data_IF_669514197754
#
_entry.id   IF_669514197754
#
_cell.length_a   1.000
_cell.length_b   1.000
_cell.length_c   1.000
_cell.angle_alpha   90.00
_cell.angle_beta   90.00
_cell.angle_gamma   90.00
#
_symmetry.space_group_name_H-M   'P 1'
#
loop_
_entity.id
_entity.type
_entity.pdbx_description
1 polymer ?
#
# COMPACT_ATOMS: atom_id res chain seq x y z
N UNK A 1 -44.65 16.80 -3.37
CA UNK A 1 -43.49 17.01 -4.85
C UNK A 1 -41.84 17.40 -3.86
N UNK A 2 -41.82 18.42 -3.23
CA UNK A 2 -40.56 18.61 -2.53
C UNK A 2 -40.29 17.37 -1.48
N UNK A 3 -40.90 17.44 -0.96
CA UNK A 3 -40.99 16.08 0.15
C UNK A 3 -40.53 14.40 -0.80
N UNK A 4 -41.19 14.48 -1.98
CA UNK A 4 -40.54 13.02 -2.56
C UNK A 4 -39.20 12.76 -2.98
N UNK A 5 -39.29 14.39 -3.71
CA UNK A 5 -37.54 14.48 -3.68
C UNK A 5 -36.27 14.33 -2.58
N UNK A 6 -36.95 15.16 -1.35
CA UNK A 6 -36.47 15.05 -0.49
C UNK A 6 -35.90 13.18 -0.34
N UNK A 7 -37.18 12.25 -0.20
CA UNK A 7 -36.75 11.32 0.43
C UNK A 7 -35.99 9.99 -0.90
N UNK A 8 -36.46 10.37 -1.93
CA UNK A 8 -35.62 10.40 -3.50
C UNK A 8 -34.50 10.04 -3.29
N UNK A 9 -33.68 11.53 -2.66
CA UNK A 9 -32.28 12.23 -2.53
C UNK A 9 -31.43 11.32 -1.28
N UNK A 10 -32.28 11.27 -0.28
CA UNK A 10 -32.27 10.39 0.97
C UNK A 10 -31.53 8.99 1.11
N UNK A 11 -33.00 8.40 0.06
CA UNK A 11 -32.92 6.81 -0.42
C UNK A 11 -31.48 6.58 -1.37
N UNK A 12 -31.07 7.26 -2.57
CA UNK A 12 -30.16 7.12 -3.24
C UNK A 12 -28.68 7.57 -1.75
N UNK A 13 -28.57 8.12 -1.08
CA UNK A 13 -27.61 7.81 -0.02
C UNK A 13 -27.22 6.89 1.02
N UNK A 14 -28.46 6.09 1.09
CA UNK A 14 -28.42 4.85 1.80
C UNK A 14 -28.08 3.58 0.86
N UNK A 15 -28.21 3.62 -0.19
CA UNK A 15 -28.05 2.81 -1.08
C UNK A 15 -26.40 2.81 -1.81
N UNK A 16 -25.70 3.67 -1.02
CA UNK A 16 -24.50 4.07 -1.06
C UNK A 16 -24.09 2.86 -0.26
N UNK A 17 -23.46 1.56 -0.70
CA UNK A 17 -22.87 0.43 0.47
C UNK A 17 -21.87 0.54 1.15
N UNK A 18 -22.47 0.27 2.06
CA UNK A 18 -21.49 0.23 3.53
C UNK A 18 -20.67 -1.10 2.81
N UNK A 19 -19.42 -0.61 2.08
CA UNK A 19 -18.52 -1.50 1.76
C UNK A 19 -17.46 -1.25 3.38
N UNK A 20 -17.06 -2.84 3.95
CA UNK A 20 -16.17 -2.59 5.01
C UNK A 20 -14.65 -2.24 4.89
N UNK A 21 -14.37 -1.07 5.54
CA UNK A 21 -12.94 -1.14 5.41
C UNK A 21 -12.31 -1.12 6.78
N UNK A 22 -11.34 -1.67 6.51
CA UNK A 22 -10.48 -2.38 7.43
C UNK A 22 -10.08 -1.53 8.85
N UNK A 23 -9.90 -1.46 10.09
CA UNK A 23 -9.00 -0.36 10.73
C UNK A 23 -7.97 0.25 10.30
N UNK A 24 -6.96 -0.50 9.15
CA UNK A 24 -5.43 -0.47 9.13
C UNK A 24 -5.71 0.38 7.96
N UNK A 25 -7.05 0.21 6.81
CA UNK A 25 -7.18 0.98 6.10
C UNK A 25 -7.69 2.74 6.61
N UNK A 26 -8.18 2.40 7.68
CA UNK A 26 -8.97 3.54 7.91
C UNK A 26 -7.41 4.72 8.37
N UNK A 27 -6.99 4.08 9.56
CA UNK A 27 -6.04 4.41 10.28
C UNK A 27 -5.12 4.57 8.99
N UNK A 28 -4.76 4.29 8.05
CA UNK A 28 -3.74 4.47 6.91
C UNK A 28 -3.93 6.09 6.28
N UNK A 29 -5.09 6.49 5.80
CA UNK A 29 -6.02 7.16 4.97
C UNK A 29 -6.02 8.36 6.08
N UNK A 30 -6.72 7.98 7.53
CA UNK A 30 -6.84 8.98 8.01
C UNK A 30 -5.35 10.13 8.53
N UNK A 31 -4.28 9.63 7.72
CA UNK A 31 -2.55 10.37 8.05
C UNK A 31 -2.40 11.44 6.89
N UNK A 32 -2.49 11.98 6.79
CA UNK A 32 -1.84 12.99 5.93
C UNK A 32 -1.08 13.73 6.31
N UNK A 33 0.27 13.29 5.53
CA UNK A 33 1.47 14.35 5.58
C UNK A 33 1.57 15.17 4.66
N UNK A 34 1.02 15.82 4.42
CA UNK A 34 1.20 17.31 3.30
C UNK A 34 1.96 17.20 2.62
N UNK A 35 2.74 16.85 1.37
CA UNK A 35 3.48 17.18 0.81
C UNK A 35 3.64 18.53 0.05
N UNK A 36 4.79 19.36 0.46
CA UNK A 36 4.63 20.71 0.50
C UNK A 36 5.49 20.86 -1.38
N UNK A 37 6.14 22.66 -1.39
CA UNK A 37 7.12 22.98 -2.36
C UNK A 37 8.27 22.92 -1.40
N UNK A 38 9.24 22.75 -2.09
CA UNK A 38 10.45 22.62 -1.78
C UNK A 38 11.02 23.66 -0.52
N UNK A 39 9.79 25.15 -0.65
CA UNK A 39 9.95 25.88 0.11
C UNK A 39 9.31 25.59 1.62
N UNK A 40 8.34 25.18 1.35
CA UNK A 40 7.19 25.07 2.09
C UNK A 40 7.91 23.25 3.27
N UNK A 41 8.57 22.43 2.51
CA UNK A 41 9.20 21.74 3.36
C UNK A 41 10.92 22.49 3.79
N UNK A 42 11.41 22.76 3.14
CA UNK A 42 12.74 23.68 3.42
C UNK A 42 11.92 23.99 5.25
N UNK A 43 11.11 24.93 5.51
CA UNK A 43 10.94 24.98 6.48
C UNK A 43 10.03 24.28 7.56
N UNK A 44 9.59 23.17 7.24
CA UNK A 44 8.98 21.97 8.17
C UNK A 44 7.89 22.17 7.91
N UNK A 45 7.31 22.44 6.82
CA UNK A 45 5.78 22.84 7.18
C UNK A 45 5.10 24.18 7.48
N UNK A 46 6.28 24.94 7.87
CA UNK A 46 5.65 26.63 8.24
C UNK A 46 4.55 27.30 7.81
N UNK A 47 4.35 26.65 6.34
CA UNK A 47 3.56 27.95 5.37
C UNK A 47 2.25 27.41 5.93
N UNK A 48 1.85 26.36 6.50
CA UNK A 48 0.12 26.80 6.87
C UNK A 48 0.17 28.17 8.18
N UNK A 49 1.07 28.79 8.56
CA UNK A 49 0.63 29.81 9.19
C UNK A 49 1.33 31.32 8.44
N UNK A 50 2.18 31.41 7.13
CA UNK A 50 3.07 31.80 7.02
C UNK A 50 1.67 32.84 5.58
N UNK A 51 1.83 31.53 4.62
CA UNK A 51 0.92 31.97 3.59
C UNK A 51 2.25 32.45 2.19
N UNK A 52 1.65 32.39 1.76
CA UNK A 52 2.56 32.95 0.18
C UNK A 52 3.47 31.93 -0.40
N UNK A 53 2.48 30.56 -0.12
CA UNK A 53 3.55 29.74 -1.18
C UNK A 53 2.21 28.54 -1.38
N UNK A 54 2.30 27.64 -2.82
CA UNK A 54 0.98 27.13 -3.17
C UNK A 54 0.76 26.15 -1.84
N UNK A 55 1.18 25.38 -1.19
CA UNK A 55 1.05 24.43 -0.56
C UNK A 55 0.22 24.78 0.73
N UNK A 56 0.10 26.37 0.57
CA UNK A 56 -1.23 27.18 1.71
C UNK A 56 -2.16 27.46 0.77
N UNK A 57 -2.38 26.89 -0.47
CA UNK A 57 -3.93 26.64 -0.90
C UNK A 57 -4.41 25.42 0.00
N UNK A 58 -3.62 24.22 0.05
CA UNK A 58 -4.29 22.85 0.90
C UNK A 58 -4.79 22.89 2.23
N UNK A 59 -3.63 23.82 3.12
CA UNK A 59 -3.26 23.51 4.74
C UNK A 59 -3.89 25.07 5.48
N UNK A 60 -4.26 26.28 4.30
CA UNK A 60 -4.84 27.05 5.00
C UNK A 60 -4.69 28.16 3.69
N UNK A 61 -6.19 28.01 3.26
CA UNK A 61 -6.49 28.69 1.67
C UNK A 61 -6.56 30.45 2.03
N UNK A 62 -6.24 31.05 3.17
CA UNK A 62 -6.40 32.56 3.39
C UNK A 62 -4.90 32.94 3.18
N UNK A 63 -3.91 31.61 3.65
CA UNK A 63 -2.58 32.14 2.85
C UNK A 63 -1.82 32.78 1.42
N UNK A 64 -3.03 32.11 1.01
CA UNK A 64 -3.32 32.66 -0.47
C UNK A 64 -3.30 34.02 -0.64
N UNK A 65 -4.45 35.02 0.12
CA UNK A 65 -4.29 36.30 -0.13
C UNK A 65 -2.84 36.85 0.09
N UNK A 66 -1.57 36.28 0.72
CA UNK A 66 -0.45 36.99 1.05
C UNK A 66 0.59 37.12 -0.40
N UNK A 67 -0.26 36.43 -1.61
CA UNK A 67 0.34 36.31 -2.31
C UNK A 67 0.57 37.72 -3.26
N UNK A 68 1.58 38.23 -3.54
CA UNK A 68 1.89 39.97 -4.37
C UNK A 68 2.32 39.58 -5.98
N UNK A 69 2.92 38.27 -6.48
CA UNK A 69 2.44 37.75 -7.89
C UNK A 69 2.20 37.16 -8.81
N UNK A 70 1.82 36.29 -9.57
CA UNK A 70 1.65 35.26 -9.61
C UNK A 70 2.95 34.35 -10.19
N UNK A 71 2.97 32.92 -10.14
CA UNK A 71 4.07 31.74 -9.75
C UNK A 71 3.54 30.71 -10.25
N UNK A 72 4.15 30.29 -11.10
CA UNK A 72 4.32 28.98 -11.43
C UNK A 72 5.36 27.41 -10.45
N UNK A 73 4.83 26.51 -9.79
CA UNK A 73 5.48 25.91 -9.10
C UNK A 73 5.62 24.57 -9.31
N UNK A 74 6.44 24.02 -9.71
CA UNK A 74 6.74 22.67 -9.63
C UNK A 74 7.98 21.76 -8.40
N UNK A 75 7.59 20.74 -7.77
CA UNK A 75 8.48 20.45 -7.19
C UNK A 75 8.70 18.84 -7.14
N UNK A 76 9.96 18.35 -8.01
CA UNK A 76 10.16 17.05 -8.22
C UNK A 76 10.72 16.30 -6.66
N UNK A 77 10.65 14.99 -6.53
CA UNK A 77 11.57 14.94 -5.24
C UNK A 77 11.96 13.37 -5.37
N UNK A 78 13.26 13.26 -4.87
CA UNK A 78 13.59 12.10 -4.81
C UNK A 78 13.68 11.55 -3.31
N UNK A 79 12.62 10.93 -3.26
CA UNK A 79 11.79 9.99 -1.77
C UNK A 79 12.92 8.49 -1.29
N UNK A 80 13.62 8.61 -0.14
CA UNK A 80 14.26 7.44 0.10
C UNK A 80 13.71 7.09 1.34
N UNK A 81 13.26 5.65 0.89
CA UNK A 81 12.69 4.71 2.11
C UNK A 81 13.80 3.78 2.51
N UNK A 82 14.09 3.36 3.77
CA UNK A 82 14.77 2.01 4.11
C UNK A 82 14.08 1.62 5.00
N UNK A 83 13.65 0.64 5.07
CA UNK A 83 13.30 -1.02 6.10
C UNK A 83 13.98 -1.63 6.79
N UNK A 84 13.93 -1.69 7.86
CA UNK A 84 15.01 -3.35 8.38
C UNK A 84 13.83 -3.63 9.26
N UNK A 85 13.71 -4.84 8.83
CA UNK A 85 12.99 -6.05 9.47
C UNK A 85 13.82 -7.51 9.93
N UNK A 86 13.61 -8.11 11.29
CA UNK A 86 14.43 -8.61 11.78
C UNK A 86 12.72 -9.85 11.54
N UNK A 87 13.23 -11.29 10.69
CA UNK A 87 13.00 -12.63 11.11
C UNK A 87 13.77 -13.61 11.39
N UNK A 88 13.11 -14.72 11.90
CA UNK A 88 13.88 -15.75 12.84
C UNK A 88 15.47 -15.31 13.16
N UNK A 89 15.93 -14.26 13.71
CA UNK A 89 16.62 -13.30 14.44
C UNK A 89 17.98 -12.79 13.28
N UNK A 90 17.15 -13.09 12.04
CA UNK A 90 18.38 -12.41 11.32
C UNK A 90 17.46 -11.12 10.58
N UNK A 91 18.41 -10.34 10.57
CA UNK A 91 17.56 -8.71 10.28
C UNK A 91 18.30 -8.31 8.85
N UNK A 92 17.64 -7.62 7.88
CA UNK A 92 17.60 -7.64 6.48
C UNK A 92 17.07 -6.25 6.46
N UNK A 93 18.12 -5.23 5.78
CA UNK A 93 17.61 -4.10 5.71
C UNK A 93 17.16 -3.99 4.04
N UNK A 94 16.14 -3.14 3.56
CA UNK A 94 16.05 -2.52 1.79
C UNK A 94 15.87 -1.18 1.95
N UNK A 95 16.41 -0.90 1.19
CA UNK A 95 16.74 0.22 0.50
C UNK A 95 15.64 1.43 -0.82
N UNK A 96 14.92 1.74 -0.44
CA UNK A 96 14.15 1.92 -2.13
C UNK A 96 14.26 3.55 -2.16
N UNK A 97 14.30 3.96 -3.50
CA UNK A 97 14.76 5.23 -4.34
C UNK A 97 13.42 5.64 -5.23
N UNK A 98 12.70 6.87 -4.99
CA UNK A 98 11.60 6.59 -6.08
C UNK A 98 11.80 8.11 -6.68
N UNK A 99 11.38 8.76 -7.75
CA UNK A 99 11.42 9.75 -8.21
C UNK A 99 9.46 10.29 -7.94
N UNK A 100 9.24 11.09 -7.71
CA UNK A 100 7.71 11.93 -7.44
C UNK A 100 7.50 13.20 -7.56
N UNK A 101 6.44 13.62 -7.56
CA UNK A 101 6.47 14.86 -8.21
C UNK A 101 5.46 15.51 -6.80
N UNK A 102 6.07 15.73 -5.50
CA UNK A 102 5.64 16.17 -4.85
C UNK A 102 4.40 17.48 -4.96
N UNK A 103 4.35 18.40 -5.73
CA UNK A 103 3.80 19.86 -5.94
C UNK A 103 3.99 19.86 -7.28
N UNK A 104 2.68 20.28 -8.20
CA UNK A 104 2.45 21.16 -9.29
C UNK A 104 1.60 22.60 -8.73
N UNK A 105 1.90 23.61 -9.15
CA UNK A 105 0.85 24.26 -8.36
C UNK A 105 0.69 25.64 -9.73
N UNK A 106 -0.04 26.44 -9.93
CA UNK A 106 0.01 27.46 -10.72
C UNK A 106 -0.69 28.41 -10.08
N UNK A 107 -0.35 30.03 -9.59
CA UNK A 107 -1.31 30.65 -8.82
C UNK A 107 -1.29 32.11 -9.89
N UNK A 108 -2.05 33.07 -10.02
CA UNK A 108 -2.05 33.95 -10.22
C UNK A 108 -2.89 34.69 -9.58
N UNK A 109 -2.40 35.99 -9.48
CA UNK A 109 -2.57 37.10 -8.25
C UNK A 109 -2.98 38.04 -9.08
N UNK A 110 -4.02 38.95 -8.67
CA UNK A 110 -4.47 40.60 -9.56
C UNK A 110 -4.62 41.56 -8.54
N UNK A 111 -3.97 42.44 -8.53
CA UNK A 111 -3.85 43.09 -7.53
C UNK A 111 -4.33 44.41 -7.90
N UNK A 112 -5.11 45.44 -7.05
CA UNK A 112 -6.00 46.84 -7.17
C UNK A 112 -4.71 47.77 -7.07
N UNK A 113 -3.68 47.71 -6.60
CA UNK A 113 -2.60 49.60 -6.60
C UNK A 113 -3.12 49.99 -5.53
N UNK A 114 -4.12 49.26 -4.44
CA UNK A 114 -4.76 50.25 -3.29
C UNK A 114 -3.76 49.77 -2.38
N UNK A 115 -3.79 51.09 -1.12
CA UNK A 115 -2.97 50.70 0.42
C UNK A 115 -4.02 49.97 1.27
N UNK A 116 -5.62 50.30 1.07
CA UNK A 116 -6.49 50.08 1.90
C UNK A 116 -7.51 49.34 0.99
N UNK A 117 -8.38 48.61 1.89
CA UNK A 117 -9.61 48.11 1.17
C UNK A 117 -9.04 47.08 0.52
N UNK A 118 -9.80 46.54 -0.83
CA UNK A 118 -9.27 45.36 -1.28
C UNK A 118 -7.94 45.64 -2.01
N UNK A 119 -6.82 44.70 -1.50
CA UNK A 119 -5.26 45.11 -1.55
C UNK A 119 -5.38 43.63 -3.26
N UNK A 120 -5.73 42.84 -3.15
CA UNK A 120 -5.73 41.64 -4.03
C UNK A 120 -6.51 40.64 -3.82
N UNK A 121 -6.39 39.54 -4.88
CA UNK A 121 -7.36 38.65 -5.27
C UNK A 121 -6.15 37.48 -5.78
N UNK A 122 -6.23 36.71 -5.43
CA UNK A 122 -5.48 34.93 -5.68
C UNK A 122 -6.15 34.06 -6.05
N UNK A 123 -5.45 33.30 -7.06
CA UNK A 123 -6.55 32.44 -7.47
C UNK A 123 -5.19 31.12 -7.53
N UNK A 124 -6.21 30.03 -7.10
CA UNK A 124 -4.92 28.98 -6.99
C UNK A 124 -5.15 28.02 -7.84
N UNK A 125 -4.50 27.23 -9.02
CA UNK A 125 -4.96 25.56 -9.23
C UNK A 125 -3.66 24.34 -8.95
N UNK A 126 -3.85 23.57 -8.83
CA UNK A 126 -2.77 22.61 -9.08
C UNK A 126 -3.21 21.20 -8.44
N UNK A 127 -1.91 20.21 -8.34
CA UNK A 127 -2.20 19.35 -7.31
C UNK A 127 -0.62 19.06 -6.20
N UNK A 128 -1.02 18.52 -5.32
CA UNK A 128 -0.02 18.62 -4.44
C UNK A 128 -0.52 16.88 -3.36
N UNK A 129 0.83 16.47 -3.63
CA UNK A 129 0.93 15.07 -2.54
C UNK A 129 1.13 15.02 -1.15
N UNK A 130 -0.19 14.40 -0.83
CA UNK A 130 -0.35 14.49 0.56
C UNK A 130 0.04 13.02 1.30
N UNK A 131 0.28 11.87 0.49
CA UNK A 131 0.87 10.95 1.21
C UNK A 131 1.53 9.34 0.49
N UNK A 132 2.56 9.11 0.51
CA UNK A 132 3.24 8.67 -0.37
C UNK A 132 3.10 6.82 0.74
N UNK A 133 2.47 5.90 -0.01
CA UNK A 133 2.68 4.71 0.49
C UNK A 133 3.37 3.57 -0.29
N UNK A 134 4.32 3.83 -1.49
CA UNK A 134 5.72 2.90 -1.47
C UNK A 134 6.41 2.84 -0.97
N UNK A 135 6.46 1.29 -0.47
CA UNK A 135 7.54 0.76 0.71
C UNK A 135 8.40 0.01 0.14
N UNK A 136 9.02 -0.94 0.32
CA UNK A 136 9.26 -2.46 0.20
C UNK A 136 9.99 -2.96 1.27
N UNK A 137 9.37 -3.51 1.94
CA UNK A 137 9.76 -4.51 3.39
C UNK A 137 9.88 -6.13 2.66
N UNK A 138 11.40 -6.42 2.89
CA UNK A 138 12.18 -7.14 2.61
C UNK A 138 12.48 -8.48 4.15
N UNK A 139 11.92 -9.84 4.25
CA UNK A 139 12.35 -10.63 5.19
C UNK A 139 13.04 -11.97 4.81
N UNK A 140 13.81 -12.49 5.57
CA UNK A 140 14.64 -13.03 5.10
C UNK A 140 15.18 -13.94 6.68
N UNK A 141 15.46 -15.21 6.85
CA UNK A 141 15.28 -16.07 7.74
C UNK A 141 16.05 -17.14 7.15
N UNK A 142 16.48 -18.46 7.67
CA UNK A 142 16.64 -19.75 7.54
C UNK A 142 15.98 -20.46 8.85
N UNK A 143 15.40 -21.59 8.51
CA UNK A 143 14.73 -22.63 9.24
C UNK A 143 15.82 -23.05 10.54
N UNK A 144 15.52 -23.31 11.36
CA UNK A 144 16.85 -24.99 11.89
C UNK A 144 15.69 -25.63 12.10
N UNK A 145 16.03 -26.91 12.15
CA UNK A 145 15.39 -27.89 12.08
C UNK A 145 15.39 -28.19 13.71
N UNK A 146 14.68 -28.78 14.33
CA UNK A 146 14.19 -28.52 15.96
C UNK A 146 13.77 -27.72 17.03
N UNK A 147 13.89 -26.65 16.02
CA UNK A 147 13.51 -25.57 16.82
C UNK A 147 12.10 -25.53 17.01
N UNK A 148 11.16 -24.93 18.20
CA UNK A 148 9.54 -24.67 18.32
C UNK A 148 9.05 -23.56 16.83
N UNK A 149 10.11 -23.17 16.10
CA UNK A 149 10.32 -21.44 15.35
C UNK A 149 9.81 -22.32 13.98
N UNK A 150 10.16 -23.53 13.27
CA UNK A 150 9.94 -24.50 11.90
C UNK A 150 8.93 -24.30 11.94
N UNK A 151 7.98 -23.27 10.79
CA UNK A 151 6.86 -23.27 10.18
C UNK A 151 7.16 -22.86 8.49
N UNK A 152 6.64 -23.60 7.87
CA UNK A 152 6.81 -23.28 6.28
C UNK A 152 5.24 -22.98 5.93
N UNK A 153 5.24 -22.40 4.69
CA UNK A 153 3.87 -22.72 3.72
C UNK A 153 3.27 -23.70 3.90
N UNK A 154 3.97 -24.82 3.52
CA UNK A 154 3.64 -26.31 3.68
C UNK A 154 2.71 -26.99 5.27
N UNK A 155 3.30 -26.34 6.05
CA UNK A 155 2.37 -26.71 7.40
C UNK A 155 0.91 -26.28 7.30
N UNK A 156 0.52 -25.64 6.73
CA UNK A 156 -0.97 -24.92 6.39
C UNK A 156 -1.68 -26.07 5.68
N UNK A 157 -0.93 -26.59 4.34
CA UNK A 157 -1.58 -27.56 3.50
C UNK A 157 -1.50 -28.86 4.27
N UNK A 158 -1.10 -29.25 4.77
CA UNK A 158 -0.24 -30.33 5.96
C UNK A 158 -1.38 -30.53 7.15
N UNK A 159 -2.02 -29.45 7.57
CA UNK A 159 -2.71 -29.29 8.48
C UNK A 159 -4.22 -29.63 8.08
N UNK A 160 -4.08 -28.39 7.06
CA UNK A 160 -5.78 -29.01 6.51
C UNK A 160 -5.92 -30.18 6.09
N UNK A 161 -4.50 -31.36 5.14
CA UNK A 161 -4.84 -32.95 4.97
C UNK A 161 -5.23 -33.33 6.02
N UNK A 162 -4.98 -33.26 7.06
CA UNK A 162 -4.63 -34.34 8.55
C UNK A 162 -5.88 -33.43 8.86
N UNK A 163 -6.75 -32.69 8.75
CA UNK A 163 -8.17 -31.96 9.32
C UNK A 163 -9.18 -32.62 8.42
N UNK A 164 -9.08 -33.49 7.31
CA UNK A 164 -9.81 -33.91 6.33
C UNK A 164 -9.71 -35.76 6.95
N UNK A 165 -11.46 -36.03 7.51
CA UNK A 165 -10.89 -37.22 7.99
C UNK A 165 -10.74 -38.39 6.59
N UNK A 166 -10.19 -39.49 6.70
CA UNK A 166 -10.16 -40.16 5.62
C UNK A 166 -9.61 -39.59 4.13
N UNK A 167 -9.15 -38.73 4.67
CA UNK A 167 -7.86 -38.27 3.45
C UNK A 167 -6.45 -39.21 2.89
N UNK A 168 -5.93 -39.58 4.05
CA UNK A 168 -4.90 -40.16 3.83
C UNK A 168 -4.82 -41.64 3.03
N UNK A 169 -6.26 -42.10 3.13
CA UNK A 169 -6.65 -43.38 2.06
C UNK A 169 -7.27 -43.15 0.96
N UNK A 170 -8.14 -41.80 0.85
CA UNK A 170 -9.26 -41.52 -0.26
C UNK A 170 -8.76 -39.83 -0.70
N UNK A 171 -7.75 -39.78 -1.54
CA UNK A 171 -7.09 -38.33 -1.84
C UNK A 171 -7.98 -37.93 -2.46
N UNK A 172 -9.22 -38.10 -3.20
CA UNK A 172 -10.30 -37.61 -3.71
C UNK A 172 -11.05 -37.10 -2.77
N UNK A 173 -10.97 -36.42 -1.53
CA UNK A 173 -11.40 -36.08 -0.29
C UNK A 173 -10.76 -34.96 0.22
N UNK A 174 -9.83 -34.38 -1.01
CA UNK A 174 -8.45 -33.26 -0.72
C UNK A 174 -9.02 -32.28 -1.52
N UNK A 175 -9.42 -30.85 -1.27
CA UNK A 175 -10.05 -30.19 -1.90
C UNK A 175 -8.82 -29.23 -3.09
N UNK A 176 -9.49 -29.59 -4.17
CA UNK A 176 -8.77 -29.76 -5.15
C UNK A 176 -8.78 -28.40 -5.74
N UNK A 177 -8.87 -27.36 -5.34
CA UNK A 177 -8.10 -26.00 -5.31
C UNK A 177 -7.35 -25.35 -4.24
N UNK A 178 -7.33 -26.65 -3.29
CA UNK A 178 -5.97 -25.88 -1.96
C UNK A 178 -5.23 -27.60 -1.93
N UNK A 179 -5.40 -28.22 -0.78
CA UNK A 179 -4.42 -29.40 -0.43
C UNK A 179 -3.72 -30.17 -1.54
N UNK A 180 -5.43 -30.80 -2.08
CA UNK A 180 -5.20 -31.40 -3.44
C UNK A 180 -4.15 -30.74 -4.33
N UNK A 181 -4.30 -30.17 -4.81
CA UNK A 181 -3.07 -29.43 -5.75
C UNK A 181 -1.75 -29.64 -4.92
N UNK A 182 -1.46 -29.12 -3.64
CA UNK A 182 -0.09 -29.49 -2.75
C UNK A 182 0.26 -30.87 -3.00
N UNK A 183 -0.98 -31.60 -2.79
CA UNK A 183 -0.37 -33.23 -3.27
C UNK A 183 -0.12 -33.47 -4.43
N UNK A 184 -0.89 -33.11 -5.39
CA UNK A 184 -0.89 -33.14 -6.89
C UNK A 184 0.39 -32.86 -7.65
N UNK A 185 1.09 -32.05 -7.34
CA UNK A 185 2.65 -31.37 -6.94
C UNK A 185 3.59 -32.46 -6.01
N UNK A 186 3.01 -33.44 -5.20
CA UNK A 186 4.05 -34.35 -4.78
C UNK A 186 4.80 -33.45 -3.35
N UNK A 187 4.28 -32.42 -3.06
CA UNK A 187 4.64 -31.56 -2.01
C UNK A 187 4.08 -31.75 -0.45
N UNK A 188 3.49 -32.86 -0.70
CA UNK A 188 2.62 -33.59 0.97
C UNK A 188 3.17 -35.39 0.57
N UNK A 189 3.60 -35.88 1.42
CA UNK A 189 3.65 -37.45 1.78
C UNK A 189 3.13 -37.48 3.22
N UNK A 190 2.67 -38.72 3.19
CA UNK A 190 1.94 -39.91 4.46
C UNK A 190 3.43 -40.56 5.01
N UNK A 191 2.90 -40.03 6.27
CA UNK A 191 4.04 -41.43 6.85
C UNK A 191 3.87 -42.63 7.35
N UNK A 192 4.81 -43.78 7.98
CA UNK A 192 4.35 -44.94 8.34
C UNK A 192 2.70 -44.61 8.97
N UNK A 193 2.80 -43.68 9.85
CA UNK A 193 1.29 -43.17 10.72
C UNK A 193 0.14 -43.04 10.18
N UNK A 194 0.34 -42.72 9.25
CA UNK A 194 -0.72 -42.16 8.61
C UNK A 194 -0.74 -40.90 8.59
N UNK A 195 -0.01 -39.69 8.87
CA UNK A 195 -0.48 -38.54 8.65
C UNK A 195 0.43 -38.29 7.87
N UNK A 196 -0.36 -36.54 6.70
CA UNK A 196 0.14 -36.28 6.18
C UNK A 196 1.37 -34.95 6.52
N UNK A 197 2.40 -35.32 6.34
CA UNK A 197 3.42 -34.39 6.71
C UNK A 197 4.14 -33.98 5.70
N UNK A 198 4.71 -32.42 5.30
CA UNK A 198 5.58 -31.86 4.20
C UNK A 198 6.86 -32.20 4.00
N UNK A 199 7.55 -31.96 2.69
CA UNK A 199 8.62 -32.54 2.38
C UNK A 199 9.88 -32.37 3.70
N UNK A 200 9.67 -32.66 4.41
CA UNK A 200 9.84 -32.39 5.66
C UNK A 200 11.68 -33.86 5.77
N UNK A 201 12.52 -33.71 5.76
CA UNK A 201 13.83 -35.02 6.45
C UNK A 201 14.28 -33.86 7.72
N UNK A 202 14.80 -34.67 8.94
CA UNK A 202 15.23 -34.01 10.12
C UNK A 202 16.70 -33.22 9.60
N UNK A 203 17.23 -32.94 8.30
CA UNK A 203 18.57 -32.52 7.92
C UNK A 203 18.56 -31.15 7.18
N UNK A 204 17.60 -30.71 6.86
CA UNK A 204 17.24 -29.60 6.04
C UNK A 204 16.53 -28.33 6.63
N UNK A 205 17.67 -27.10 6.68
CA UNK A 205 16.71 -25.48 6.95
C UNK A 205 16.96 -24.83 5.73
N UNK A 206 14.81 -24.89 5.95
CA UNK A 206 14.29 -24.14 4.64
C UNK A 206 14.42 -22.53 4.56
N UNK A 207 15.24 -21.80 3.42
CA UNK A 207 15.86 -20.48 3.51
C UNK A 207 14.23 -19.81 3.05
N UNK A 208 13.79 -18.95 4.18
CA UNK A 208 12.88 -18.30 3.75
C UNK A 208 12.88 -16.80 3.08
N UNK A 209 12.30 -16.36 2.16
CA UNK A 209 11.95 -15.48 2.08
C UNK A 209 10.58 -14.37 2.30
N UNK A 210 9.98 -13.71 2.67
CA UNK A 210 9.33 -12.60 2.45
C UNK A 210 9.09 -11.24 2.01
N UNK A 211 8.72 -10.81 0.89
CA UNK A 211 8.42 -9.48 0.02
C UNK A 211 7.32 -8.45 0.35
N UNK A 212 7.29 -7.60 0.73
CA UNK A 212 5.88 -6.95 1.18
C UNK A 212 5.92 -5.81 0.02
N UNK A 213 5.41 -5.14 -1.24
CA UNK A 213 5.47 -4.37 -2.13
C UNK A 213 4.46 -3.40 -2.06
N UNK A 214 4.73 -2.50 -1.17
CA UNK A 214 3.43 -1.06 -1.46
C UNK A 214 3.62 -0.24 -2.42
N UNK A 215 2.45 0.27 -2.59
CA UNK A 215 2.80 1.53 -3.98
C UNK A 215 1.28 1.86 -3.81
N UNK A 216 2.04 3.37 -4.25
CA UNK A 216 0.78 4.24 -4.05
C UNK A 216 0.95 5.58 -3.46
N UNK A 217 -0.18 6.54 -3.52
CA UNK A 217 -0.36 7.60 -2.48
C UNK A 217 -1.75 8.60 -2.35
N UNK A 218 -1.54 9.35 -1.39
CA UNK A 218 -2.96 9.94 -1.67
C UNK A 218 -2.02 11.76 -2.07
N UNK A 219 -3.34 11.80 -3.49
CA UNK A 219 -3.01 12.86 -3.96
C UNK A 219 -4.33 13.85 -3.79
N UNK A 220 -4.24 15.25 -4.03
CA UNK A 220 -4.71 16.62 -4.37
C UNK A 220 -5.03 17.20 -5.10
N UNK A 221 -6.12 17.46 -5.77
CA UNK A 221 -6.48 18.49 -6.81
C UNK A 221 -6.95 19.70 -6.31
N UNK A 222 -6.26 20.66 -6.30
CA UNK A 222 -6.78 21.94 -5.44
C UNK A 222 -7.31 22.81 -6.75
N UNK A 223 -8.43 23.75 -6.24
CA UNK A 223 -9.14 24.71 -7.03
C UNK A 223 -9.11 25.56 -5.83
N UNK A 224 -8.37 26.81 -5.10
CA UNK A 224 -8.40 27.65 -4.78
C UNK A 224 -8.90 29.10 -4.50
N UNK A 225 -8.96 30.04 -3.90
CA UNK A 225 -9.20 31.74 -4.24
C UNK A 225 -8.68 31.93 -2.72
N UNK A 226 -7.94 33.40 -2.46
CA UNK A 226 -7.56 34.06 -1.69
C UNK A 226 -7.70 35.12 -1.73
N UNK A 227 -7.97 36.01 -1.21
CA UNK A 227 -8.18 37.65 -1.01
C UNK A 227 -7.51 38.34 0.49
N UNK A 228 -7.02 39.59 -0.25
CA UNK A 228 -6.60 40.47 1.13
C UNK A 228 -6.92 41.61 1.30
N UNK A 229 -7.53 42.41 2.49
CA UNK A 229 -8.20 43.17 2.66
C UNK A 229 -7.29 43.81 3.34
N UNK A 230 -6.96 45.24 3.10
CA UNK A 230 -6.04 46.46 3.94
C UNK A 230 -4.83 45.44 4.83
N UNK A 231 -4.48 44.56 4.12
CA UNK A 231 -2.92 44.27 4.55
C UNK A 231 -3.07 43.38 5.85
N UNK A 232 -4.87 43.28 6.72
CA UNK A 232 -4.94 42.95 7.64
C UNK A 232 -5.94 41.62 8.24
N UNK A 233 -6.64 41.72 6.94
CA UNK A 233 -7.55 40.50 7.28
C UNK A 233 -7.09 39.05 5.84
N UNK A 234 -6.87 38.66 5.84
CA UNK A 234 -7.25 37.22 4.49
C UNK A 234 -7.75 36.71 4.97
N UNK A 235 -8.51 36.32 4.02
CA UNK A 235 -9.62 35.14 3.68
C UNK A 235 -9.46 34.21 2.50
N UNK A 236 -9.95 32.98 2.70
CA UNK A 236 -9.61 32.20 1.02
C UNK A 236 -10.81 31.14 1.42
N UNK A 237 -10.59 30.17 0.19
CA UNK A 237 -11.28 29.42 0.33
C UNK A 237 -10.71 27.72 -1.02
N UNK A 238 -11.08 26.81 -0.27
CA UNK A 238 -10.11 26.12 -1.28
C UNK A 238 -11.13 25.01 -1.37
N UNK A 239 -11.41 24.50 -2.74
CA UNK A 239 -12.06 23.31 -3.13
C UNK A 239 -11.06 22.08 -3.63
N UNK A 240 -11.08 20.84 -2.65
CA UNK A 240 -10.06 19.92 -2.66
C UNK A 240 -10.56 18.56 -3.56
N UNK A 241 -10.03 18.13 -4.27
CA UNK A 241 -10.47 17.02 -4.98
C UNK A 241 -9.66 15.55 -4.20
N UNK A 242 -9.88 14.71 -3.51
CA UNK A 242 -9.21 13.65 -3.15
C UNK A 242 -8.41 12.79 -3.88
N UNK A 243 -7.55 11.99 -4.56
CA UNK A 243 -7.26 10.87 -5.04
C UNK A 243 -6.47 10.23 -4.25
N UNK A 244 -7.32 8.67 -3.75
CA UNK A 244 -6.68 7.60 -3.25
C UNK A 244 -6.08 6.52 -4.15
N UNK A 245 -4.84 5.95 -4.17
CA UNK A 245 -4.47 4.91 -4.83
C UNK A 245 -3.54 4.21 -3.82
N UNK A 246 -4.17 2.78 -3.33
CA UNK A 246 -2.89 1.96 -2.51
C UNK A 246 -3.21 0.51 -3.12
N UNK A 247 -2.00 -0.32 -3.19
CA UNK A 247 -1.62 -1.66 -3.66
C UNK A 247 -0.58 -2.47 -2.65
N UNK A 248 -0.89 -3.57 -2.73
CA UNK A 248 0.03 -3.69 -1.62
C UNK A 248 -0.02 -5.35 -2.26
N UNK A 249 1.10 -5.76 -2.23
CA UNK A 249 1.60 -7.09 -2.96
C UNK A 249 2.61 -7.71 -1.87
N UNK A 250 2.16 -8.94 -1.54
CA UNK A 250 3.02 -9.75 -0.82
C UNK A 250 3.66 -11.15 -1.71
N UNK A 251 4.44 -11.05 -1.42
CA UNK A 251 5.34 -12.48 -2.11
C UNK A 251 6.51 -13.12 -1.03
N UNK A 252 5.61 -14.12 -0.96
CA UNK A 252 6.53 -15.47 -0.12
C UNK A 252 7.36 -16.37 -0.86
N UNK A 253 8.32 -16.80 -0.21
CA UNK A 253 9.29 -18.14 -1.13
C UNK A 253 9.79 -18.81 -0.23
N UNK A 254 9.86 -19.42 -0.29
CA UNK A 254 11.12 -20.84 0.56
C UNK A 254 11.58 -21.58 -0.58
N UNK A 255 13.18 -21.75 -0.85
CA UNK A 255 13.79 -22.13 -1.32
C UNK A 255 14.40 -23.44 -0.53
N UNK A 256 15.14 -24.60 -1.19
CA UNK A 256 16.24 -25.24 -0.46
C UNK A 256 17.78 -24.97 -1.06
N UNK A 257 18.28 -24.80 -0.04
CA UNK A 257 19.60 -23.84 -0.81
C UNK A 257 20.50 -24.98 -0.34
N UNK A 258 20.35 -26.25 -0.50
CA UNK A 258 21.02 -27.39 0.20
C UNK A 258 20.83 -28.57 -1.37
N UNK A 259 19.81 -28.17 -1.70
CA UNK A 259 19.20 -29.21 -2.80
C UNK A 259 19.00 -30.14 -2.77
N UNK A 260 19.05 -31.05 -1.47
CA UNK A 260 18.49 -32.41 -0.38
C UNK A 260 17.40 -32.65 -1.16
N UNK A 261 16.86 -32.05 -2.06
CA UNK A 261 15.22 -32.56 -2.38
C UNK A 261 15.20 -32.34 -3.78
N UNK A 262 15.41 -33.61 -4.53
CA UNK A 262 15.22 -33.95 -5.87
C UNK A 262 14.08 -32.82 -6.42
N UNK A 263 12.80 -32.68 -5.74
CA UNK A 263 11.90 -32.36 -6.57
C UNK A 263 11.93 -30.77 -6.55
N UNK A 264 12.95 -29.95 -5.66
CA UNK A 264 12.99 -28.38 -5.51
C UNK A 264 13.46 -28.40 -6.81
N UNK A 265 14.31 -29.22 -7.75
CA UNK A 265 15.60 -28.80 -8.48
C UNK A 265 15.21 -29.09 -9.73
N UNK A 266 14.01 -29.62 -10.46
CA UNK A 266 13.54 -29.28 -11.86
C UNK A 266 11.94 -28.15 -11.92
N UNK A 267 12.91 -27.18 -12.58
CA UNK A 267 12.07 -26.09 -13.43
C UNK A 267 11.66 -24.62 -12.11
N UNK A 268 11.46 -24.44 -11.21
CA UNK A 268 11.41 -23.61 -9.78
C UNK A 268 12.15 -23.87 -8.63
N UNK A 269 13.16 -23.53 -7.98
CA UNK A 269 13.17 -23.51 -6.52
C UNK A 269 12.45 -23.16 -5.15
N UNK A 270 10.99 -22.83 -5.32
CA UNK A 270 10.52 -22.49 -4.34
C UNK A 270 9.13 -22.40 -4.39
N UNK A 271 8.01 -22.70 -3.22
CA UNK A 271 6.66 -22.09 -3.40
C UNK A 271 6.76 -20.95 -3.36
N UNK A 272 5.98 -20.36 -4.40
CA UNK A 272 5.24 -19.13 -4.52
C UNK A 272 3.69 -18.67 -4.13
N UNK A 273 3.76 -18.00 -3.11
CA UNK A 273 2.99 -17.41 -2.56
C UNK A 273 2.35 -15.57 -2.90
N UNK A 274 1.92 -15.17 -3.84
CA UNK A 274 1.86 -13.51 -4.45
C UNK A 274 -0.09 -13.66 -3.68
N UNK A 275 -0.26 -12.40 -2.91
CA UNK A 275 -1.72 -12.10 -2.71
C UNK A 275 -1.10 -10.06 -3.57
N UNK A 276 -2.61 -9.64 -4.07
CA UNK A 276 -2.40 -8.64 -4.30
C UNK A 276 -3.85 -7.85 -3.82
N UNK A 277 -3.68 -7.00 -3.35
CA UNK A 277 -4.69 -5.89 -2.83
C UNK A 277 -4.41 -4.60 -3.57
N UNK A 278 -5.80 -3.92 -4.00
CA UNK A 278 -5.88 -3.13 -5.04
C UNK A 278 -7.15 -2.68 -4.80
N UNK A 279 -7.50 -1.33 -4.19
CA UNK A 279 -8.66 -0.49 -3.59
C UNK A 279 -8.99 0.04 -4.73
N UNK A 280 -8.00 0.88 -5.89
CA UNK A 280 -9.09 0.80 -7.03
C UNK A 280 -10.27 0.06 -7.73
N UNK A 281 -9.72 -1.12 -7.79
CA UNK A 281 -10.86 -1.97 -8.16
C UNK A 281 -11.38 -2.72 -7.38
N UNK A 282 -11.49 -2.75 -6.14
CA UNK A 282 -12.12 -3.29 -5.31
C UNK A 282 -12.31 -4.54 -5.49
N UNK A 283 -10.79 -5.64 -6.10
CA UNK A 283 -10.67 -6.81 -6.70
C UNK A 283 -10.40 -7.94 -5.26
N UNK A 284 -11.45 -8.64 -4.83
CA UNK A 284 -10.39 -9.46 -3.61
C UNK A 284 -9.26 -9.91 -3.89
N UNK A 285 -8.47 -9.80 -2.93
CA UNK A 285 -7.35 -11.15 -2.93
C UNK A 285 -7.07 -11.83 -3.24
N UNK A 286 -6.58 -11.80 -4.70
CA UNK A 286 -6.02 -12.60 -5.90
C UNK A 286 -5.12 -13.35 -4.89
N UNK A 287 -5.60 -14.65 -4.93
CA UNK A 287 -4.25 -15.01 -4.44
C UNK A 287 -4.09 -16.21 -5.50
N UNK A 288 -2.61 -16.35 -5.68
CA UNK A 288 -1.92 -17.37 -6.73
C UNK A 288 -0.80 -17.75 -6.04
N UNK A 289 -0.81 -19.44 -6.01
CA UNK A 289 -0.04 -20.09 -5.28
C UNK A 289 0.16 -21.17 -6.51
N UNK A 290 1.59 -21.02 -6.84
CA UNK A 290 2.27 -21.86 -7.99
C UNK A 290 3.09 -22.59 -7.57
N UNK A 291 2.49 -24.36 -7.64
CA UNK A 291 3.64 -25.16 -7.64
C UNK A 291 4.57 -25.68 -8.37
N UNK A 292 5.30 -26.23 -8.09
CA UNK A 292 6.63 -26.66 -9.42
C UNK A 292 5.68 -27.77 -10.37
N UNK A 293 5.31 -27.80 -11.46
CA UNK A 293 5.15 -28.63 -12.54
C UNK A 293 6.07 -29.83 -12.88
N UNK A 294 6.01 -30.66 -12.48
CA UNK A 294 6.93 -31.84 -12.63
C UNK A 294 6.68 -32.17 -14.35
N UNK A 295 7.38 -31.47 -15.08
CA UNK A 295 7.24 -32.51 -16.60
C UNK A 295 8.06 -33.59 -16.52
N UNK A 296 7.37 -34.98 -16.18
CA UNK A 296 7.70 -36.18 -16.40
C UNK A 296 7.09 -36.78 -17.43
N UNK A 297 7.96 -36.98 -18.48
CA UNK A 297 8.03 -38.21 -19.09
C UNK A 297 8.50 -39.35 -18.85
#
# INVERSE_FOLDING_TARGET
>A
MKTIYTILISSLFLLAAVQAQNEADALRYSQNFYGGTARTISMGGAFGALGGDFTSASMNPAGLGVYRSSEFTITPTLAYDNTSSTYLGKTTEDNNYQFIFNNIGFVHTILTGKDEGWIGVTFGLGYNQLNNFNRNTLMKGVMVSGSDQSSSLLDNFTNWANATPGADQDKSLLDPFYEGLAWGTYMLEIDSLGFWNELWNQYYGQSQQRRIIESGGIGEYVISVGANYGNRLYIGGTFGIHRLRYNSEVIHQEFDDAQILDYFGYTWNGLYFQSRDDIQTHKPYSYWCSFPSSNLL
#
